data_IF_208537031739
#
_entry.id   IF_208537031739
#
_cell.length_a   1.000
_cell.length_b   1.000
_cell.length_c   1.000
_cell.angle_alpha   90.00
_cell.angle_beta   90.00
_cell.angle_gamma   90.00
#
_symmetry.space_group_name_H-M   'P 1'
#
loop_
_entity.id
_entity.type
_entity.pdbx_description
1 polymer ?
#
# COMPACT_ATOMS: atom_id res chain seq x y z
N UNK A 1 -25.89 10.05 12.06
CA UNK A 1 -26.72 10.73 10.75
C UNK A 1 -27.31 10.13 9.48
N UNK A 2 -28.90 9.70 10.05
CA UNK A 2 -29.96 9.37 8.95
C UNK A 2 -30.19 10.11 7.82
N UNK A 3 -29.36 10.11 6.90
CA UNK A 3 -29.83 10.79 5.69
C UNK A 3 -31.11 9.31 4.98
N UNK A 4 -32.33 10.19 5.26
CA UNK A 4 -33.14 9.50 4.06
C UNK A 4 -33.68 10.77 3.45
N UNK A 5 -33.77 10.08 1.56
CA UNK A 5 -34.39 11.28 0.52
C UNK A 5 -35.49 10.45 -0.03
N UNK A 6 -36.60 10.86 0.44
CA UNK A 6 -38.02 10.22 -0.13
C UNK A 6 -38.71 8.51 0.78
N UNK A 7 -38.89 8.05 -0.60
CA UNK A 7 -39.37 6.64 0.06
C UNK A 7 -38.32 5.77 0.74
N UNK A 8 -37.14 6.00 0.59
CA UNK A 8 -36.16 4.82 0.98
C UNK A 8 -35.51 4.87 2.27
N UNK A 9 -36.14 4.11 2.79
CA UNK A 9 -36.05 3.70 4.30
C UNK A 9 -34.83 3.40 5.04
N UNK A 10 -34.32 2.72 4.06
CA UNK A 10 -33.39 1.90 4.69
C UNK A 10 -32.01 1.49 3.03
N UNK A 11 -31.09 2.00 2.75
CA UNK A 11 -30.08 2.41 1.40
C UNK A 11 -29.44 0.55 1.62
N UNK A 12 -28.92 -0.30 3.02
CA UNK A 12 -28.90 -1.58 2.62
C UNK A 12 -29.93 -2.54 2.18
N UNK A 13 -30.65 -2.07 1.98
CA UNK A 13 -31.84 -3.04 1.29
C UNK A 13 -32.62 -2.79 0.39
N UNK A 14 -32.37 -1.65 -0.19
CA UNK A 14 -32.06 -1.40 -1.63
C UNK A 14 -31.23 -1.95 -2.94
N UNK A 15 -31.42 -2.53 -3.66
CA UNK A 15 -30.01 -3.09 -4.30
C UNK A 15 -30.08 -2.12 -5.80
N UNK A 16 -30.26 -0.98 -5.26
CA UNK A 16 -30.06 -0.07 -6.57
C UNK A 16 -28.39 0.28 -6.38
N UNK A 17 -27.92 -0.45 -7.42
CA UNK A 17 -26.58 0.15 -8.22
C UNK A 17 -26.65 0.88 -8.94
N UNK A 18 -26.17 2.18 -8.09
CA UNK A 18 -25.98 3.40 -8.15
C UNK A 18 -23.95 3.65 -8.46
N UNK A 19 -24.05 4.01 -9.90
CA UNK A 19 -22.49 4.36 -9.85
C UNK A 19 -22.71 6.15 -9.71
N UNK A 20 -21.10 6.28 -9.21
CA UNK A 20 -20.96 7.83 -8.90
C UNK A 20 -20.57 8.76 -10.90
N UNK A 21 -21.14 9.21 -10.61
CA UNK A 21 -21.08 10.32 -12.03
C UNK A 21 -19.54 11.32 -12.06
N UNK A 22 -19.06 11.30 -10.65
CA UNK A 22 -18.32 11.89 -10.45
C UNK A 22 -17.12 11.42 -9.49
N UNK A 23 -15.72 12.03 -10.13
CA UNK A 23 -14.39 11.36 -9.06
C UNK A 23 -14.54 11.67 -8.02
N UNK A 24 -13.59 10.69 -6.90
CA UNK A 24 -13.52 11.55 -5.84
C UNK A 24 -12.64 11.98 -5.69
N UNK A 25 -12.17 13.15 -5.68
CA UNK A 25 -10.34 13.73 -5.19
C UNK A 25 -9.97 13.68 -4.04
N UNK A 26 -8.50 13.91 -3.93
CA UNK A 26 -8.13 13.88 -2.69
C UNK A 26 -6.54 14.65 -3.04
N UNK A 27 -5.93 15.09 -1.72
CA UNK A 27 -4.88 16.08 -1.70
C UNK A 27 -3.69 14.72 -1.69
N UNK A 28 -2.90 15.03 -2.69
CA UNK A 28 -1.75 14.49 -2.46
C UNK A 28 -1.05 14.52 -1.47
N UNK A 29 -0.51 13.63 -0.49
CA UNK A 29 0.11 13.53 1.04
C UNK A 29 1.78 14.43 0.13
N UNK A 30 2.10 13.06 -0.40
CA UNK A 30 3.84 13.58 -0.90
C UNK A 30 3.53 12.49 -2.39
N UNK A 31 4.48 13.43 -3.03
CA UNK A 31 5.05 13.86 -4.68
C UNK A 31 6.30 12.53 -4.67
N UNK A 32 6.58 11.60 -5.81
CA UNK A 32 7.91 11.67 -6.26
C UNK A 32 7.56 11.95 -8.03
N UNK A 33 8.54 12.85 -7.90
CA UNK A 33 8.75 13.11 -9.76
C UNK A 33 8.99 12.21 -10.58
N UNK A 34 10.13 11.56 -10.31
CA UNK A 34 11.31 10.30 -11.20
C UNK A 34 11.16 8.91 -10.48
N UNK A 35 10.03 8.83 -10.04
CA UNK A 35 9.84 7.34 -9.29
C UNK A 35 8.43 6.89 -9.06
N UNK A 36 8.58 5.54 -9.65
CA UNK A 36 7.17 4.61 -9.81
C UNK A 36 6.85 4.36 -8.32
N UNK A 37 5.69 4.43 -7.49
CA UNK A 37 5.39 3.39 -6.41
C UNK A 37 4.32 2.59 -6.77
N UNK A 38 4.72 1.14 -6.26
CA UNK A 38 4.39 0.28 -6.83
C UNK A 38 3.42 -0.25 -5.63
N UNK A 39 3.47 -0.42 -4.23
CA UNK A 39 3.38 -0.84 -3.33
C UNK A 39 3.00 0.24 -2.10
N UNK A 40 2.02 0.27 -1.25
CA UNK A 40 1.79 0.86 0.25
C UNK A 40 1.69 -0.33 1.06
N UNK A 41 1.81 0.34 2.50
CA UNK A 41 1.57 -0.50 3.28
C UNK A 41 2.10 0.68 4.24
N UNK A 42 0.56 0.61 5.19
CA UNK A 42 0.45 1.56 6.76
C UNK A 42 1.14 0.68 7.97
N UNK A 43 1.86 1.40 8.67
CA UNK A 43 2.31 1.05 10.09
C UNK A 43 1.93 2.35 10.85
N UNK A 44 0.68 1.92 11.96
CA UNK A 44 0.75 3.33 13.14
C UNK A 44 1.21 2.69 14.37
N UNK A 45 1.98 3.82 15.00
CA UNK A 45 2.80 3.44 16.22
C UNK A 45 1.74 4.59 17.19
N UNK A 46 1.66 4.81 18.36
CA UNK A 46 1.17 5.48 19.43
C UNK A 46 0.71 7.00 18.89
N UNK A 47 1.40 7.38 18.14
CA UNK A 47 1.26 8.64 17.85
C UNK A 47 1.51 9.07 16.29
N UNK A 48 2.12 8.32 15.81
CA UNK A 48 2.57 8.38 14.09
C UNK A 48 2.00 6.85 13.25
N UNK A 49 1.69 7.72 12.17
CA UNK A 49 1.28 6.45 11.05
C UNK A 49 2.72 6.78 9.95
N UNK A 50 3.33 5.60 9.77
CA UNK A 50 4.34 5.41 9.06
C UNK A 50 3.85 4.61 7.76
N UNK A 51 4.10 5.34 6.26
CA UNK A 51 3.81 4.66 4.78
C UNK A 51 5.46 4.05 4.42
N UNK A 52 5.36 2.73 4.01
CA UNK A 52 6.12 2.39 3.61
C UNK A 52 5.74 1.73 2.16
N UNK A 53 6.35 2.60 0.86
CA UNK A 53 5.78 2.89 -0.27
C UNK A 53 7.27 2.17 -0.98
N UNK A 54 6.85 0.47 -2.01
CA UNK A 54 7.93 0.14 -2.48
C UNK A 54 7.43 1.14 -3.81
N UNK A 55 8.77 0.79 -4.35
CA UNK A 55 9.19 1.04 -6.00
C UNK A 55 9.33 0.47 -7.22
N UNK A 56 9.24 0.60 -8.55
CA UNK A 56 9.37 -0.19 -9.54
C UNK A 56 11.14 -0.70 -9.45
N UNK A 57 11.77 0.38 -8.90
CA UNK A 57 13.25 0.00 -9.16
C UNK A 57 13.77 -0.49 -8.25
N UNK A 58 13.36 -1.03 -7.25
CA UNK A 58 13.27 -1.56 -5.81
C UNK A 58 13.70 -1.37 -4.09
N UNK A 59 13.67 0.08 -4.37
CA UNK A 59 13.65 0.56 -2.89
C UNK A 59 12.35 0.55 -2.06
N UNK A 60 12.52 0.43 -1.08
CA UNK A 60 11.27 0.55 -0.08
C UNK A 60 11.87 1.90 0.46
N UNK A 61 10.20 3.02 0.62
CA UNK A 61 10.56 4.77 0.78
C UNK A 61 9.74 4.11 1.94
N UNK A 62 10.28 4.79 3.56
CA UNK A 62 9.18 5.47 4.98
C UNK A 62 9.36 6.49 4.54
N UNK A 63 8.26 6.77 5.10
CA UNK A 63 7.08 8.03 4.80
C UNK A 63 6.66 7.95 6.05
N UNK A 64 7.36 9.63 6.59
CA UNK A 64 6.05 9.43 8.27
C UNK A 64 4.73 10.63 7.16
N UNK A 65 4.02 10.40 8.31
CA UNK A 65 2.31 10.53 7.94
C UNK A 65 2.23 11.66 9.09
N UNK A 66 2.55 12.68 9.20
CA UNK A 66 2.15 14.04 10.23
C UNK A 66 1.78 15.09 9.83
N UNK A 67 0.99 15.66 9.59
CA UNK A 67 0.42 16.83 9.26
C UNK A 67 1.12 17.40 7.66
N UNK A 68 2.26 17.10 7.42
CA UNK A 68 2.77 17.44 6.20
C UNK A 68 3.90 16.00 6.13
N UNK A 69 3.67 15.34 5.37
CA UNK A 69 4.68 13.80 5.18
C UNK A 69 5.53 14.26 4.49
N UNK A 70 6.57 13.58 5.27
CA UNK A 70 7.95 13.44 4.81
C UNK A 70 8.71 11.89 4.92
N UNK A 71 9.43 12.04 3.56
CA UNK A 71 10.38 10.97 3.73
C UNK A 71 11.66 10.90 4.53
N UNK A 72 11.67 9.85 5.16
CA UNK A 72 13.31 9.65 6.12
C UNK A 72 14.21 8.97 5.85
N UNK A 73 13.43 8.14 5.23
CA UNK A 73 14.35 6.79 4.79
C UNK A 73 13.86 6.12 3.71
N UNK A 74 14.82 5.79 2.93
CA UNK A 74 14.73 5.08 1.68
C UNK A 74 16.34 3.70 1.89
N UNK A 75 15.53 2.29 1.51
CA UNK A 75 15.97 1.20 1.60
C UNK A 75 16.15 0.62 0.46
N UNK A 76 17.51 -0.20 -0.14
CA UNK A 76 16.96 -0.71 -1.56
C UNK A 76 17.36 -2.28 -0.63
N UNK A 77 15.65 -2.98 -1.23
CA UNK A 77 15.72 -4.21 -1.15
C UNK A 77 16.20 -5.55 -1.47
N UNK A 78 15.90 -4.91 -3.51
CA UNK A 78 15.82 -5.82 -4.41
C UNK A 78 16.67 -4.60 -6.14
N UNK A 79 17.45 -4.88 -5.93
CA UNK A 79 18.02 -3.97 -7.12
C UNK A 79 17.45 -4.16 -8.76
N UNK A 80 16.59 -3.21 -9.08
CA UNK A 80 16.09 -3.20 -10.27
C UNK A 80 14.69 -4.25 -10.28
N UNK A 81 14.29 -4.87 -9.14
CA UNK A 81 13.30 -5.61 -9.45
C UNK A 81 12.18 -5.24 -8.72
N UNK A 82 11.05 -4.51 -8.92
CA UNK A 82 9.80 -4.03 -8.67
C UNK A 82 9.45 -4.60 -7.19
N UNK A 83 9.04 -3.77 -6.08
CA UNK A 83 8.53 -4.78 -4.93
C UNK A 83 6.95 -4.32 -4.95
N UNK A 84 6.38 -5.38 -5.09
CA UNK A 84 4.74 -6.52 -5.19
C UNK A 84 4.04 -5.41 -4.04
N UNK A 85 3.24 -5.52 -4.53
CA UNK A 85 1.72 -4.86 -3.51
C UNK A 85 1.50 -5.40 -2.37
N UNK A 86 1.90 -7.14 -2.26
CA UNK A 86 1.69 -8.07 -1.07
C UNK A 86 2.31 -7.72 0.12
N UNK A 87 2.88 -6.45 0.11
CA UNK A 87 3.76 -6.10 1.48
C UNK A 87 3.10 -5.91 2.74
N UNK A 88 3.45 -6.78 3.57
CA UNK A 88 3.03 -6.58 4.82
C UNK A 88 3.51 -6.25 6.08
N UNK A 89 2.91 -5.93 6.81
CA UNK A 89 3.28 -5.54 8.57
C UNK A 89 3.67 -6.99 9.58
N UNK A 90 4.34 -7.04 10.15
CA UNK A 90 4.29 -8.48 11.17
C UNK A 90 3.60 -7.78 11.87
N UNK A 91 2.70 -8.74 12.66
CA UNK A 91 1.06 -8.53 13.71
C UNK A 91 2.03 -8.28 14.92
N UNK A 92 3.34 -8.23 15.52
CA UNK A 92 3.82 -7.48 16.63
C UNK A 92 4.41 -5.97 16.25
N UNK A 93 4.29 -5.16 14.52
CA UNK A 93 4.69 -4.42 14.41
C UNK A 93 6.30 -4.20 14.27
N UNK A 94 6.74 -5.00 14.33
CA UNK A 94 8.77 -4.92 14.61
C UNK A 94 8.99 -5.04 13.32
N UNK A 95 8.67 -5.90 12.56
CA UNK A 95 8.75 -6.20 11.03
C UNK A 95 8.32 -6.19 9.70
N UNK A 96 8.61 -5.62 8.67
CA UNK A 96 7.72 -5.63 7.30
C UNK A 96 8.25 -6.92 6.58
N UNK A 97 7.43 -7.22 5.55
CA UNK A 97 7.36 -8.23 4.74
C UNK A 97 7.86 -7.71 3.50
N UNK A 98 8.30 -7.89 2.83
CA UNK A 98 8.93 -7.16 1.85
C UNK A 98 8.66 -7.79 0.32
N UNK A 99 7.93 -8.12 -0.31
CA UNK A 99 8.16 -8.94 -1.76
C UNK A 99 8.61 -8.18 -3.11
N UNK A 100 9.38 -8.81 -3.84
CA UNK A 100 9.63 -8.31 -5.08
C UNK A 100 9.32 -9.40 -5.94
N UNK A 101 9.89 -8.96 -7.46
CA UNK A 101 9.32 -9.84 -8.54
C UNK A 101 10.27 -10.36 -9.09
N UNK A 102 11.74 -10.91 -8.22
CA UNK A 102 12.71 -11.69 -8.30
C UNK A 102 12.28 -12.68 -8.46
N UNK A 103 12.32 -13.25 -9.66
CA UNK A 103 11.86 -14.71 -9.54
C UNK A 103 13.02 -15.85 -9.05
N UNK A 104 13.03 -16.64 -8.09
CA UNK A 104 14.25 -17.50 -7.52
C UNK A 104 13.90 -18.49 -8.87
N UNK A 105 13.60 -18.85 -9.77
CA UNK A 105 13.87 -20.39 -10.68
C UNK A 105 14.56 -21.05 -9.99
N UNK A 106 14.69 -21.93 -8.82
CA UNK A 106 14.84 -23.40 -8.27
C UNK A 106 13.59 -24.40 -8.38
N UNK A 107 14.23 -24.67 -9.69
CA UNK A 107 13.88 -26.60 -10.15
C UNK A 107 14.91 -27.12 -8.64
N UNK A 108 14.47 -27.77 -8.00
CA UNK A 108 15.33 -28.18 -7.23
C UNK A 108 15.66 -29.83 -7.74
N UNK A 109 16.20 -30.05 -8.60
CA UNK A 109 16.96 -31.05 -9.08
C UNK A 109 17.99 -32.08 -7.73
N UNK A 110 17.36 -32.68 -6.93
CA UNK A 110 18.20 -33.44 -5.74
C UNK A 110 17.19 -34.48 -4.92
N UNK A 111 16.63 -35.01 -5.92
CA UNK A 111 16.26 -36.44 -5.76
C UNK A 111 17.72 -37.14 -5.69
N UNK A 112 18.16 -37.76 -4.41
CA UNK A 112 19.12 -38.79 -4.11
C UNK A 112 19.59 -39.56 -4.84
N UNK A 113 20.97 -39.71 -5.12
CA UNK A 113 21.26 -40.99 -5.22
C UNK A 113 21.21 -41.87 -4.13
#
# INVERSE_FOLDING_TARGET
>A
MKMSTGNILNFCEVGLKISGVAPINAQASVHFPNTSLTSVTLATTEQHTVAFLGTSNGYLKKVLLSGKAAEYESVLVDSGFQILPDTAVAPSGDYIFVLSSSKKNGVDNNEKQ
#
